data_IF_548494472017
#
_entry.id   IF_548494472017
#
_cell.length_a   1.000
_cell.length_b   1.000
_cell.length_c   1.000
_cell.angle_alpha   90.00
_cell.angle_beta   90.00
_cell.angle_gamma   90.00
#
_symmetry.space_group_name_H-M   'P 1'
#
loop_
_entity.id
_entity.type
_entity.pdbx_description
1 polymer ?
#
# COMPACT_ATOMS: atom_id res chain seq x y z
N UNK A 1 26.77 1.88 1.68
CA UNK A 1 25.56 2.18 2.13
C UNK A 1 25.15 1.16 3.31
N UNK A 2 24.64 1.99 4.24
CA UNK A 2 23.99 0.80 5.63
C UNK A 2 23.16 0.46 5.67
N UNK A 3 22.56 -1.23 5.12
CA UNK A 3 21.18 -1.58 4.92
C UNK A 3 20.20 -1.64 6.36
N UNK A 4 21.09 -1.87 7.04
CA UNK A 4 20.70 -1.62 8.33
C UNK A 4 20.06 -0.41 8.81
N UNK A 5 20.57 0.75 8.40
CA UNK A 5 19.91 2.11 8.82
C UNK A 5 18.78 2.84 7.86
N UNK A 6 19.05 2.21 6.45
CA UNK A 6 17.81 2.33 5.53
C UNK A 6 16.46 1.34 5.76
N UNK A 7 16.99 0.25 6.36
CA UNK A 7 15.67 -0.72 6.41
C UNK A 7 14.94 -0.19 7.95
N UNK A 8 15.76 0.48 8.94
CA UNK A 8 14.78 1.08 10.27
C UNK A 8 14.51 2.43 9.77
N UNK A 9 15.00 2.99 8.67
CA UNK A 9 13.99 3.86 8.13
C UNK A 9 12.97 4.49 7.97
N UNK A 10 12.79 3.14 6.92
CA UNK A 10 11.95 2.32 6.33
C UNK A 10 10.52 1.97 7.20
N UNK A 11 11.20 1.04 8.14
CA UNK A 11 10.01 0.80 9.49
C UNK A 11 9.55 1.81 10.02
N UNK A 12 10.35 2.64 10.54
CA UNK A 12 9.73 3.76 11.42
C UNK A 12 8.97 4.63 10.52
N UNK A 13 8.97 4.74 8.93
CA UNK A 13 8.24 5.26 8.26
C UNK A 13 6.99 4.80 8.24
N UNK A 14 6.88 3.29 7.81
CA UNK A 14 5.58 2.76 7.61
C UNK A 14 4.66 2.28 8.82
N UNK A 15 5.33 2.48 10.13
CA UNK A 15 4.66 2.50 11.45
C UNK A 15 4.02 3.63 11.85
N UNK A 16 4.96 4.73 11.16
CA UNK A 16 4.02 6.13 11.78
C UNK A 16 2.92 6.03 10.53
N UNK A 17 3.05 5.84 9.35
CA UNK A 17 1.68 5.99 8.46
C UNK A 17 0.72 5.50 9.07
N UNK A 18 0.75 3.93 9.06
CA UNK A 18 -0.07 3.26 9.73
C UNK A 18 -0.96 3.55 11.31
N UNK A 19 0.18 4.20 11.58
CA UNK A 19 -0.96 5.07 12.92
C UNK A 19 -1.38 6.40 12.76
N UNK A 20 -1.05 7.00 11.74
CA UNK A 20 -1.78 8.21 10.83
C UNK A 20 -3.46 7.68 10.25
N UNK A 21 -3.24 6.46 9.34
CA UNK A 21 -3.98 5.97 8.76
C UNK A 21 -5.02 5.37 9.20
N UNK A 22 -4.48 4.56 10.72
CA UNK A 22 -5.55 4.12 11.94
C UNK A 22 -6.46 5.49 12.82
N UNK A 23 -5.72 6.67 13.16
CA UNK A 23 -6.24 8.03 13.87
C UNK A 23 -7.04 8.63 12.77
N UNK A 24 -6.83 8.40 11.60
CA UNK A 24 -7.76 9.29 10.37
C UNK A 24 -9.03 8.52 10.54
N UNK A 25 -9.10 6.96 10.69
CA UNK A 25 -10.37 6.37 10.69
C UNK A 25 -11.33 6.55 12.13
N UNK A 26 -10.28 6.57 12.91
CA UNK A 26 -11.28 6.78 14.08
C UNK A 26 -11.66 8.42 14.71
N UNK A 27 -10.77 9.55 13.73
CA UNK A 27 -11.47 10.65 14.14
C UNK A 27 -12.68 10.82 13.27
N UNK A 28 -13.16 9.85 12.47
CA UNK A 28 -14.46 9.74 11.29
C UNK A 28 -13.61 10.78 10.31
N UNK A 29 -13.95 9.61 8.88
CA UNK A 29 -13.80 10.11 7.56
C UNK A 29 -14.24 11.42 6.73
N UNK A 30 -15.19 11.41 7.40
CA UNK A 30 -16.12 12.75 7.28
C UNK A 30 -15.67 13.86 7.67
N UNK A 31 -14.87 13.92 8.48
CA UNK A 31 -14.07 15.19 8.96
C UNK A 31 -13.34 15.41 7.97
N UNK A 32 -12.97 16.61 7.43
CA UNK A 32 -11.95 17.05 7.22
C UNK A 32 -10.35 16.76 7.51
N UNK A 33 -10.20 16.67 8.65
CA UNK A 33 -9.12 16.06 9.27
C UNK A 33 -8.77 14.74 8.84
N UNK A 34 -9.29 13.74 8.90
CA UNK A 34 -9.39 12.26 8.12
C UNK A 34 -9.04 12.23 6.80
N UNK A 35 -9.31 13.12 6.12
CA UNK A 35 -8.62 13.11 5.07
C UNK A 35 -7.43 13.52 4.24
N UNK A 36 -6.96 14.82 4.93
CA UNK A 36 -5.86 14.91 5.13
C UNK A 36 -5.10 14.19 5.76
N UNK A 37 -5.08 13.50 6.99
CA UNK A 37 -4.77 12.67 7.36
C UNK A 37 -4.27 11.50 6.42
N UNK A 38 -5.29 11.11 5.64
CA UNK A 38 -4.65 9.85 4.41
C UNK A 38 -3.97 10.60 3.48
N UNK A 39 -4.18 11.99 3.22
CA UNK A 39 -3.60 12.88 2.25
C UNK A 39 -1.59 12.80 2.28
N UNK A 40 -1.53 12.90 3.80
CA UNK A 40 -0.25 12.89 4.80
C UNK A 40 0.62 11.71 4.51
N UNK A 41 -0.38 10.46 4.76
CA UNK A 41 -0.08 9.09 5.12
C UNK A 41 0.66 8.36 3.54
N UNK A 42 -0.06 8.79 2.59
CA UNK A 42 0.35 8.97 1.26
C UNK A 42 1.76 9.42 1.29
N UNK A 43 1.56 10.55 1.45
CA UNK A 43 2.94 11.80 1.14
C UNK A 43 4.39 11.32 1.79
N UNK A 44 3.93 10.86 2.99
CA UNK A 44 5.40 10.23 4.13
C UNK A 44 5.67 8.77 3.86
N UNK A 45 4.83 7.90 3.08
CA UNK A 45 5.26 6.58 2.59
C UNK A 45 6.09 6.77 1.55
N UNK A 46 5.48 7.40 0.17
CA UNK A 46 5.96 7.90 -1.12
C UNK A 46 7.79 8.89 -0.51
N UNK A 47 7.72 9.11 0.52
CA UNK A 47 8.98 10.31 0.89
C UNK A 47 10.38 9.18 1.72
N UNK A 48 9.47 8.39 2.39
CA UNK A 48 10.23 7.14 2.95
C UNK A 48 10.64 5.82 1.67
N UNK A 49 10.15 5.38 0.60
CA UNK A 49 10.42 4.79 -0.02
C UNK A 49 11.30 5.68 -1.45
N UNK A 50 11.22 6.73 -1.63
CA UNK A 50 12.14 7.42 -1.88
C UNK A 50 13.48 7.69 -1.54
N UNK A 51 13.76 7.76 -0.05
CA UNK A 51 14.57 8.27 0.72
C UNK A 51 15.45 7.00 1.15
N UNK A 52 15.23 5.98 0.24
CA UNK A 52 15.98 4.35 0.47
C UNK A 52 16.95 4.05 -0.68
N UNK A 53 17.93 4.15 -0.31
CA UNK A 53 19.17 3.66 -1.58
C UNK A 53 18.70 2.31 -2.36
N UNK A 54 18.06 1.23 -1.59
CA UNK A 54 18.54 -0.09 -2.14
C UNK A 54 16.87 -0.44 -2.82
N UNK A 55 16.30 0.03 -2.61
CA UNK A 55 14.64 0.46 -3.23
C UNK A 55 14.66 1.03 -5.12
N UNK A 56 15.86 1.97 -5.11
CA UNK A 56 16.17 2.45 -6.11
C UNK A 56 15.79 1.60 -7.66
N UNK A 57 15.40 2.10 -8.41
CA UNK A 57 14.21 1.45 -9.87
C UNK A 57 13.95 0.29 -9.31
N UNK A 58 12.98 -0.01 -8.31
CA UNK A 58 12.10 -1.15 -7.83
C UNK A 58 11.32 -0.37 -6.84
N UNK A 59 11.22 0.96 -7.04
CA UNK A 59 10.46 2.08 -6.26
C UNK A 59 8.64 1.48 -5.95
N UNK A 60 8.11 1.04 -7.42
CA UNK A 60 6.64 0.62 -7.12
C UNK A 60 6.77 -0.44 -6.61
N UNK A 61 7.41 -1.67 -6.55
CA UNK A 61 7.06 -3.10 -6.08
C UNK A 61 7.14 -2.86 -4.55
N UNK A 62 8.35 -1.68 -4.24
CA UNK A 62 8.47 -1.55 -2.52
C UNK A 62 6.75 -0.75 -2.20
N UNK A 63 7.24 -0.05 -3.21
CA UNK A 63 5.94 0.85 -2.51
C UNK A 63 4.30 -0.06 -2.22
N UNK A 64 4.36 -1.12 -3.29
CA UNK A 64 3.12 -2.07 -3.15
C UNK A 64 3.20 -3.30 -2.14
N UNK A 65 4.37 -3.12 -1.59
CA UNK A 65 4.44 -4.12 -0.75
C UNK A 65 4.24 -3.86 0.92
N UNK A 66 4.72 -2.34 0.33
CA UNK A 66 4.79 -1.36 1.99
C UNK A 66 3.12 -1.60 2.11
N UNK A 67 2.66 -0.47 1.40
CA UNK A 67 1.13 -0.22 1.66
C UNK A 67 0.11 -1.61 1.80
N UNK A 68 0.55 -2.96 1.10
CA UNK A 68 -0.49 -3.81 1.33
C UNK A 68 -0.01 -4.21 2.88
N UNK A 69 1.20 -4.14 3.66
CA UNK A 69 0.86 -4.85 5.25
C UNK A 69 0.69 -3.15 6.15
N UNK A 70 0.53 -1.95 5.57
CA UNK A 70 0.67 -0.55 6.20
C UNK A 70 -1.03 -0.47 6.50
N UNK A 71 -1.74 -0.90 5.21
CA UNK A 71 -2.94 -0.51 5.52
C UNK A 71 -4.51 -1.68 5.77
N UNK A 72 -3.60 -3.14 5.99
CA UNK A 72 -4.26 -3.80 6.75
C UNK A 72 -5.36 -3.41 7.79
N UNK A 73 -4.66 -2.48 8.49
CA UNK A 73 -5.50 -2.14 10.17
C UNK A 73 -6.04 -1.41 9.88
N UNK A 74 -6.27 -0.89 8.59
CA UNK A 74 -7.02 0.57 8.37
C UNK A 74 -8.10 0.02 7.56
N UNK A 75 -7.82 -0.82 6.61
CA UNK A 75 -9.09 -1.80 6.07
C UNK A 75 -9.67 -2.16 6.37
N UNK A 76 -9.30 -3.12 7.66
CA UNK A 76 -10.14 -3.88 8.82
C UNK A 76 -11.09 -3.31 9.28
N UNK A 77 -10.34 -1.80 9.97
CA UNK A 77 -11.56 -0.34 10.56
C UNK A 77 -12.19 -0.52 9.97
N UNK A 78 -11.77 0.41 8.33
CA UNK A 78 -12.75 0.99 7.54
C UNK A 78 -13.87 0.13 7.43
N UNK A 79 -13.74 -1.41 7.13
CA UNK A 79 -14.74 -2.16 6.89
C UNK A 79 -15.77 -2.69 8.09
N UNK A 80 -15.23 -2.54 9.25
CA UNK A 80 -16.14 -2.87 10.52
C UNK A 80 -17.04 -1.95 10.87
N UNK A 81 -15.97 -0.34 10.28
CA UNK A 81 -17.28 0.88 11.02
C UNK A 81 -18.32 0.92 9.81
N UNK A 82 -18.35 0.85 8.33
CA UNK A 82 -19.09 0.48 7.26
C UNK A 82 -20.26 0.02 7.67
N UNK A 83 -19.83 -1.74 7.94
CA UNK A 83 -20.73 -2.91 8.19
C UNK A 83 -21.66 -2.69 9.34
N UNK A 84 -20.90 -2.11 10.43
CA UNK A 84 -21.97 -1.50 11.63
C UNK A 84 -23.28 -0.61 10.87
N UNK A 85 -22.39 0.46 10.48
CA UNK A 85 -23.13 1.64 10.14
C UNK A 85 -24.57 0.84 9.25
N UNK A 86 -24.57 -0.04 8.05
CA UNK A 86 -25.04 -0.35 7.17
C UNK A 86 -26.36 -1.53 7.75
N UNK A 87 -25.65 -2.77 8.49
CA UNK A 87 -26.04 -3.82 9.25
C UNK A 87 -26.13 -3.65 10.90
N UNK A 88 -26.65 -2.82 11.11
CA UNK A 88 -26.29 -2.87 12.78
C UNK A 88 -27.24 -4.19 13.21
N UNK A 89 -27.82 -4.77 12.99
CA UNK A 89 -29.35 -5.61 13.16
C UNK A 89 -28.59 -7.15 12.73
N UNK A 90 -27.77 -7.17 11.68
CA UNK A 90 -27.72 -8.58 11.71
C UNK A 90 -26.67 -9.60 12.19
N UNK A 91 -26.90 -10.83 12.78
CA UNK A 91 -26.55 -11.85 13.47
C UNK A 91 -24.78 -11.52 12.83
N UNK A 92 -23.62 -12.13 14.09
CA UNK A 92 -22.87 -11.82 14.24
C UNK A 92 -22.07 -12.50 12.81
N UNK A 93 -22.14 -13.41 12.81
CA UNK A 93 -21.29 -14.87 11.61
C UNK A 93 -21.66 -13.82 10.46
N UNK A 94 -22.73 -13.33 9.73
CA UNK A 94 -23.12 -12.18 8.61
C UNK A 94 -22.47 -11.43 8.85
N UNK A 95 -22.33 -10.62 9.68
CA UNK A 95 -21.51 -9.11 9.84
C UNK A 95 -19.75 -9.70 9.30
N UNK A 96 -19.30 -10.77 10.16
CA UNK A 96 -18.11 -10.91 9.74
C UNK A 96 -17.65 -11.32 8.28
N UNK A 97 -18.98 -12.19 7.68
CA UNK A 97 -18.79 -12.32 6.18
C UNK A 97 -18.75 -10.93 5.35
N UNK A 98 -19.63 -9.73 5.82
CA UNK A 98 -19.77 -9.00 5.29
C UNK A 98 -18.48 -8.16 5.50
N UNK A 99 -17.72 -7.80 6.41
CA UNK A 99 -16.59 -7.31 7.04
C UNK A 99 -15.91 -7.89 6.29
N UNK A 100 -15.34 -9.58 5.65
CA UNK A 100 -14.27 -9.96 4.86
C UNK A 100 -14.81 -9.51 3.20
N UNK A 101 -16.05 -9.11 2.93
CA UNK A 101 -15.91 -9.01 1.64
C UNK A 101 -15.69 -7.54 0.94
N UNK A 102 -16.19 -6.41 2.34
CA UNK A 102 -15.12 -4.93 1.95
C UNK A 102 -14.44 -5.05 2.17
N UNK A 103 -13.53 -5.68 2.94
CA UNK A 103 -11.92 -5.60 3.48
C UNK A 103 -10.91 -6.47 1.71
N UNK A 104 -11.87 -7.04 0.95
CA UNK A 104 -11.12 -7.69 -0.45
C UNK A 104 -11.93 -6.56 -1.40
N UNK A 105 -12.93 -5.76 -1.14
CA UNK A 105 -12.94 -4.89 -2.31
C UNK A 105 -12.11 -3.64 -2.27
N UNK A 106 -11.53 -3.63 -0.56
CA UNK A 106 -11.11 -2.12 -0.61
C UNK A 106 -9.32 -2.51 -1.00
N UNK A 107 -8.91 -4.01 -0.41
CA UNK A 107 -7.67 -4.02 -1.01
C UNK A 107 -7.46 -4.25 -2.81
N UNK A 108 -8.67 -4.74 -3.54
CA UNK A 108 -8.80 -4.48 -5.09
C UNK A 108 -8.30 -3.46 -5.21
N UNK A 109 -9.52 -2.46 -4.77
CA UNK A 109 -9.49 -1.10 -5.19
C UNK A 109 -7.90 0.08 -4.63
N UNK A 110 -7.61 -0.37 -3.58
CA UNK A 110 -6.39 0.38 -3.11
C UNK A 110 -5.06 -0.58 -4.42
N UNK A 111 -4.85 -2.04 -4.48
CA UNK A 111 -4.25 -1.93 -5.60
C UNK A 111 -3.80 -1.38 -6.76
N UNK A 112 -5.41 -1.02 -7.71
CA UNK A 112 -5.47 -0.22 -8.81
C UNK A 112 -4.87 1.27 -8.36
N UNK A 113 -5.54 1.78 -7.08
CA UNK A 113 -4.96 2.89 -6.64
C UNK A 113 -3.43 3.29 -6.85
N UNK A 114 -2.83 2.17 -5.95
CA UNK A 114 -1.47 2.64 -5.82
C UNK A 114 -0.82 2.19 -7.27
N UNK A 115 -1.27 0.97 -8.23
CA UNK A 115 -0.46 0.56 -9.14
C UNK A 115 -0.68 2.11 -10.61
N UNK A 116 -1.99 2.79 -10.34
CA UNK A 116 -1.96 4.28 -11.27
C UNK A 116 -0.98 5.47 -10.08
N UNK A 117 -1.06 5.41 -9.06
CA UNK A 117 -0.47 6.07 -8.81
C UNK A 117 1.74 5.77 -8.79
N UNK A 118 2.07 4.88 -8.36
CA UNK A 118 3.38 4.45 -8.35
C UNK A 118 4.12 4.81 -10.28
N UNK A 119 3.43 4.43 -11.18
CA UNK A 119 3.00 4.90 -12.28
C UNK A 119 3.49 6.59 -12.32
N UNK A 120 2.62 7.02 -11.99
CA UNK A 120 2.64 8.61 -11.84
C UNK A 120 3.91 9.44 -11.45
N UNK A 121 4.42 8.52 -10.36
CA UNK A 121 5.60 9.01 -9.32
C UNK A 121 6.54 8.46 -9.87
N UNK A 122 6.98 7.39 -10.63
CA UNK A 122 8.21 6.81 -10.66
C UNK A 122 7.46 6.15 -12.29
N UNK A 123 7.76 7.10 -13.33
CA UNK A 123 7.64 6.53 -14.42
C UNK A 123 8.99 5.81 -15.24
N UNK A 124 10.00 5.72 -14.54
CA UNK A 124 10.88 5.33 -15.15
C UNK A 124 11.46 3.93 -13.77
N UNK A 125 10.65 2.81 -14.09
CA UNK A 125 11.47 1.57 -13.13
C UNK A 125 12.40 0.93 -14.49
N UNK A 126 13.02 0.25 -13.48
CA UNK A 126 13.97 -1.02 -13.91
C UNK A 126 12.86 -1.82 -15.18
N UNK A 127 13.57 -2.10 -16.07
CA UNK A 127 12.40 -3.53 -16.96
C UNK A 127 12.07 -4.64 -15.79
N UNK A 128 11.00 -4.85 -15.74
CA UNK A 128 10.58 -6.64 -14.97
C UNK A 128 11.29 -7.49 -15.13
N UNK A 129 11.46 -8.40 -14.22
CA UNK A 129 12.01 -9.50 -14.31
C UNK A 129 11.88 -10.49 -15.13
N UNK A 130 10.77 -10.19 -15.73
CA UNK A 130 10.42 -10.75 -17.37
C UNK A 130 11.01 -10.39 -18.17
N UNK A 131 11.29 -9.04 -18.14
CA UNK A 131 12.05 -8.19 -19.40
C UNK A 131 13.44 -8.87 -19.35
N UNK A 132 13.80 -8.91 -17.99
CA UNK A 132 15.67 -9.35 -18.13
C UNK A 132 15.70 -10.49 -18.78
N UNK A 133 14.73 -11.49 -17.96
CA UNK A 133 14.81 -12.89 -18.22
C UNK A 133 14.43 -13.02 -19.97
N UNK A 134 14.07 -12.14 -20.62
CA UNK A 134 13.31 -12.40 -21.77
C UNK A 134 14.44 -12.03 -22.62
N UNK A 135 15.09 -10.96 -22.38
CA UNK A 135 16.62 -10.32 -23.12
C UNK A 135 17.60 -12.11 -22.79
N UNK A 136 17.66 -12.15 -21.58
CA UNK A 136 18.88 -13.32 -21.55
C UNK A 136 18.43 -14.60 -22.21
N UNK A 137 16.71 -14.99 -22.59
CA UNK A 137 16.60 -15.92 -23.12
C UNK A 137 16.80 -15.64 -24.64
N UNK A 138 16.79 -14.31 -25.16
CA UNK A 138 16.86 -13.92 -26.69
C UNK A 138 18.71 -13.91 -27.08
N UNK A 139 19.27 -13.62 -25.93
CA UNK A 139 20.65 -13.83 -26.34
C UNK A 139 21.42 -15.04 -26.07
N UNK A 140 20.81 -16.00 -25.81
CA UNK A 140 20.95 -17.21 -25.99
C UNK A 140 20.53 -18.05 -26.85
N UNK A 141 19.66 -17.35 -27.49
CA UNK A 141 19.45 -17.74 -28.72
C UNK A 141 19.81 -17.19 -29.89
N UNK A 142 20.26 -15.95 -29.72
CA UNK A 142 21.21 -15.58 -31.13
C UNK A 142 23.02 -16.20 -31.05
N UNK A 143 23.77 -16.69 -30.16
CA UNK A 143 24.93 -17.08 -30.09
C UNK A 143 24.95 -19.02 -30.41
N UNK A 144 23.31 -19.57 -30.64
CA UNK A 144 23.21 -20.80 -30.34
C UNK A 144 23.44 -21.22 -32.05
#
# INVERSE_FOLDING_TARGET
MNLRYDMAKLVIGAVNVGMILYSSVCSGLTCTFGLWGIATAVGILCLAVKSVSFIKKNESIWMFVLVLFVTIPFNVRLATVAVEECFAEINVFSKILYIVMVCMSLLSAEEIFIGLLTRFIWPRQDESFISELKKIDENIDQNG
#
